data_IF_173656534983
#
_entry.id   IF_173656534983
#
_cell.length_a   1.000
_cell.length_b   1.000
_cell.length_c   1.000
_cell.angle_alpha   90.00
_cell.angle_beta   90.00
_cell.angle_gamma   90.00
#
_symmetry.space_group_name_H-M   'P 1'
#
loop_
_entity.id
_entity.type
_entity.pdbx_description
1 polymer ?
#
# COMPACT_ATOMS: atom_id res chain seq x y z
N UNK A 1 39.14 -24.14 -25.43
CA UNK A 1 38.46 -22.68 -25.27
C UNK A 1 37.92 -22.53 -24.19
N UNK A 2 38.50 -21.43 -23.67
CA UNK A 2 38.75 -20.74 -22.56
C UNK A 2 37.14 -20.36 -22.16
N UNK A 3 36.42 -20.04 -21.59
CA UNK A 3 35.37 -20.29 -20.76
C UNK A 3 35.04 -18.75 -20.56
N UNK A 4 34.17 -17.66 -21.48
CA UNK A 4 34.16 -16.09 -21.20
C UNK A 4 32.54 -15.78 -21.15
N UNK A 5 32.35 -14.87 -19.72
CA UNK A 5 30.85 -14.52 -19.89
C UNK A 5 30.86 -13.03 -19.81
N UNK A 6 30.53 -12.59 -21.32
CA UNK A 6 30.15 -11.11 -21.37
C UNK A 6 28.90 -10.36 -20.79
N UNK A 7 29.02 -9.14 -21.03
CA UNK A 7 27.68 -8.16 -21.33
C UNK A 7 26.59 -8.86 -20.29
N UNK A 8 26.53 -8.82 -19.17
CA UNK A 8 25.45 -9.03 -18.28
C UNK A 8 24.66 -7.93 -18.43
N UNK A 9 23.36 -8.05 -18.66
CA UNK A 9 22.39 -6.62 -18.83
C UNK A 9 21.38 -7.06 -17.95
N UNK A 10 20.70 -5.85 -17.66
CA UNK A 10 19.28 -6.42 -17.00
C UNK A 10 18.12 -5.79 -18.45
N UNK A 11 17.78 -6.60 -18.60
CA UNK A 11 16.51 -6.94 -19.68
C UNK A 11 15.34 -5.90 -19.63
N UNK A 12 15.30 -5.58 -18.40
CA UNK A 12 13.79 -4.23 -17.93
C UNK A 12 14.58 -2.48 -18.06
N UNK A 13 15.92 -2.65 -17.43
CA UNK A 13 16.41 -1.68 -17.00
C UNK A 13 16.20 -0.55 -17.66
N UNK A 14 15.32 0.51 -17.73
CA UNK A 14 15.30 2.09 -18.60
C UNK A 14 15.97 2.44 -17.46
N UNK A 15 16.67 3.64 -17.39
CA UNK A 15 17.37 4.63 -16.56
C UNK A 15 16.30 5.05 -14.92
N UNK A 16 16.48 4.59 -14.18
CA UNK A 16 16.00 4.84 -13.12
C UNK A 16 15.05 3.84 -12.50
N UNK A 17 15.05 2.66 -12.76
CA UNK A 17 14.26 1.87 -12.31
C UNK A 17 14.71 0.87 -11.14
N UNK A 18 13.69 0.72 -10.44
CA UNK A 18 13.74 0.36 -8.64
C UNK A 18 13.31 -1.08 -8.84
N UNK A 19 13.87 -1.74 -8.32
CA UNK A 19 13.60 -3.34 -8.08
C UNK A 19 12.64 -3.36 -6.37
N UNK A 20 11.71 -3.76 -6.18
CA UNK A 20 10.99 -3.52 -4.99
C UNK A 20 11.48 -5.29 -4.27
N UNK A 21 10.93 -5.31 -3.38
CA UNK A 21 10.87 -6.88 -2.50
C UNK A 21 10.71 -7.63 -3.12
N UNK A 22 11.45 -8.89 -3.47
CA UNK A 22 10.52 -10.18 -4.32
C UNK A 22 10.43 -9.84 -5.90
N UNK A 23 10.23 -8.65 -5.93
CA UNK A 23 10.28 -8.61 -7.82
C UNK A 23 11.16 -9.83 -8.72
N UNK A 24 10.80 -10.07 -9.71
CA UNK A 24 11.51 -10.85 -10.43
C UNK A 24 12.45 -10.04 -11.33
N UNK A 25 13.60 -10.04 -11.28
CA UNK A 25 14.45 -9.72 -12.47
C UNK A 25 15.05 -10.36 -13.09
N UNK A 26 15.11 -10.28 -14.41
CA UNK A 26 14.98 -10.39 -16.23
C UNK A 26 16.60 -10.37 -16.34
N UNK A 27 17.39 -11.18 -16.29
CA UNK A 27 18.93 -10.91 -16.65
C UNK A 27 19.76 -11.45 -18.24
N UNK A 28 20.10 -11.22 -18.83
CA UNK A 28 20.93 -11.85 -20.36
C UNK A 28 22.06 -11.41 -20.38
N UNK A 29 23.33 -12.48 -20.50
CA UNK A 29 24.12 -12.12 -21.15
C UNK A 29 24.97 -13.32 -22.03
N UNK A 30 25.58 -13.38 -22.79
CA UNK A 30 26.66 -13.82 -23.46
C UNK A 30 27.56 -14.29 -23.17
N UNK A 31 27.69 -15.77 -23.38
CA UNK A 31 28.74 -16.92 -22.94
C UNK A 31 29.10 -17.72 -24.55
N UNK A 32 30.66 -17.99 -23.95
CA UNK A 32 31.54 -18.52 -25.18
C UNK A 32 31.82 -19.52 -24.23
N UNK A 33 31.85 -20.89 -24.35
CA UNK A 33 32.69 -22.17 -23.60
C UNK A 33 32.58 -22.87 -23.91
N UNK A 34 33.56 -24.39 -23.94
CA UNK A 34 33.09 -25.50 -24.64
C UNK A 34 32.47 -26.52 -24.89
N UNK A 35 31.30 -25.81 -23.52
CA UNK A 35 30.17 -26.93 -23.57
C UNK A 35 28.82 -25.84 -23.58
N UNK A 36 27.52 -26.08 -24.00
CA UNK A 36 26.43 -25.05 -23.72
C UNK A 36 26.87 -24.29 -22.18
N UNK A 37 26.33 -23.37 -22.14
CA UNK A 37 26.44 -23.08 -20.54
C UNK A 37 25.40 -23.35 -19.47
N UNK A 38 24.17 -24.00 -20.37
CA UNK A 38 22.97 -25.19 -19.78
C UNK A 38 23.79 -25.92 -18.93
N UNK A 39 24.82 -26.82 -19.44
CA UNK A 39 25.76 -27.52 -18.84
C UNK A 39 26.62 -27.40 -17.99
N UNK A 40 26.87 -26.48 -17.94
CA UNK A 40 27.90 -26.06 -17.26
C UNK A 40 27.85 -25.24 -15.33
N UNK A 41 27.16 -25.51 -15.01
CA UNK A 41 26.93 -25.63 -13.58
C UNK A 41 26.52 -24.16 -13.07
N UNK A 42 25.74 -23.39 -13.62
CA UNK A 42 25.95 -21.83 -13.82
C UNK A 42 25.71 -21.31 -12.62
N UNK A 43 26.09 -20.32 -11.65
CA UNK A 43 25.67 -19.18 -10.93
C UNK A 43 25.40 -18.50 -11.03
N UNK A 44 24.87 -17.69 -10.21
CA UNK A 44 25.17 -15.83 -9.68
C UNK A 44 24.73 -15.96 -8.37
N UNK A 45 25.47 -14.05 -7.99
CA UNK A 45 25.55 -14.08 -6.93
C UNK A 45 24.69 -12.61 -6.34
N UNK A 46 23.97 -12.25 -5.74
CA UNK A 46 23.54 -11.12 -5.49
C UNK A 46 23.87 -9.94 -4.20
N UNK A 47 25.15 -9.33 -4.32
CA UNK A 47 25.95 -8.57 -3.56
C UNK A 47 26.58 -9.70 -2.72
N UNK A 48 26.27 -9.51 -1.38
CA UNK A 48 27.25 -10.09 -0.90
C UNK A 48 26.75 -12.11 -0.14
N UNK A 49 25.60 -12.29 -0.95
CA UNK A 49 24.89 -13.88 -0.87
C UNK A 49 26.02 -14.60 -1.34
N UNK A 50 26.03 -16.07 -0.70
CA UNK A 50 26.47 -17.03 -1.15
C UNK A 50 25.38 -17.14 -2.38
N UNK A 51 26.47 -17.77 -3.92
CA UNK A 51 26.41 -18.35 -5.06
C UNK A 51 25.23 -18.94 -5.30
N UNK A 52 24.46 -18.59 -6.00
CA UNK A 52 23.36 -19.98 -5.97
C UNK A 52 23.00 -20.40 -7.01
N UNK A 53 22.64 -21.50 -7.68
CA UNK A 53 22.59 -22.10 -8.99
C UNK A 53 21.38 -21.26 -10.11
N UNK A 54 21.96 -21.00 -11.02
CA UNK A 54 21.01 -20.40 -12.33
C UNK A 54 20.41 -21.14 -13.12
N UNK A 55 19.30 -21.25 -13.14
CA UNK A 55 18.79 -21.81 -14.10
C UNK A 55 18.48 -21.24 -15.92
N UNK A 56 19.68 -21.28 -16.65
CA UNK A 56 19.52 -20.55 -17.91
C UNK A 56 18.18 -21.05 -18.76
N UNK A 57 18.20 -20.38 -19.96
CA UNK A 57 17.71 -20.26 -20.99
C UNK A 57 18.45 -20.15 -22.08
N UNK A 58 19.01 -21.06 -22.88
CA UNK A 58 19.72 -20.24 -24.42
C UNK A 58 18.60 -19.73 -25.25
N UNK A 59 19.12 -18.33 -26.00
CA UNK A 59 17.84 -17.75 -26.75
C UNK A 59 18.19 -17.77 -28.25
N UNK A 60 19.46 -17.31 -28.58
CA UNK A 60 19.96 -17.51 -29.82
C UNK A 60 21.57 -17.18 -29.85
N UNK A 61 21.85 -18.08 -30.76
CA UNK A 61 23.76 -17.92 -30.45
C UNK A 61 23.82 -18.57 -29.07
N UNK A 62 24.88 -17.31 -28.54
CA UNK A 62 25.23 -17.77 -27.69
C UNK A 62 24.42 -16.52 -26.52
N UNK A 63 23.63 -16.01 -26.69
CA UNK A 63 22.73 -15.20 -25.63
C UNK A 63 22.11 -16.30 -24.76
N UNK A 64 22.11 -16.00 -23.76
CA UNK A 64 21.39 -16.82 -22.72
C UNK A 64 20.75 -15.99 -21.61
N UNK A 65 19.69 -16.17 -21.09
CA UNK A 65 18.75 -15.47 -20.27
C UNK A 65 18.59 -16.26 -18.97
N UNK A 66 18.34 -15.61 -17.72
CA UNK A 66 17.67 -15.97 -16.56
C UNK A 66 16.80 -14.81 -15.54
N UNK A 67 16.60 -15.63 -14.90
CA UNK A 67 15.52 -14.77 -14.11
C UNK A 67 15.75 -14.94 -12.37
N UNK A 68 16.13 -13.95 -11.56
CA UNK A 68 16.38 -14.01 -10.10
C UNK A 68 15.63 -13.17 -9.72
N UNK A 69 15.36 -13.11 -8.39
CA UNK A 69 14.32 -12.44 -7.25
C UNK A 69 14.80 -11.56 -6.44
N UNK A 70 14.60 -10.33 -6.73
CA UNK A 70 14.87 -9.39 -5.33
C UNK A 70 14.37 -9.67 -4.12
N UNK A 71 15.73 -8.88 -3.10
CA UNK A 71 15.36 -9.58 -1.42
C UNK A 71 14.31 -9.41 -1.20
N UNK A 72 13.75 -10.23 -0.01
CA UNK A 72 12.56 -10.78 0.37
C UNK A 72 11.93 -9.26 1.22
N UNK A 73 13.09 -8.58 1.66
CA UNK A 73 12.82 -7.27 2.35
C UNK A 73 14.26 -6.18 1.78
N UNK A 74 13.49 -5.28 1.78
CA UNK A 74 14.43 -3.82 2.06
C UNK A 74 14.31 -2.93 2.35
N UNK A 75 14.82 -2.48 3.49
CA UNK A 75 14.83 -1.60 4.58
C UNK A 75 15.25 -0.23 4.15
N UNK A 76 15.84 0.04 3.05
CA UNK A 76 16.79 1.45 2.49
C UNK A 76 16.77 1.19 0.58
N UNK A 77 16.32 2.39 0.09
CA UNK A 77 17.29 2.36 -1.01
C UNK A 77 18.72 2.33 -1.27
N UNK A 78 18.66 1.58 -2.12
CA UNK A 78 20.31 0.76 -2.02
C UNK A 78 20.61 0.18 -3.48
N UNK A 79 21.94 -0.23 -3.98
CA UNK A 79 22.29 -0.46 -4.97
C UNK A 79 23.31 -1.89 -4.66
N UNK A 80 22.74 -3.10 -5.45
CA UNK A 80 23.71 -4.41 -5.37
C UNK A 80 24.27 -4.68 -6.75
N UNK A 81 25.38 -5.29 -6.27
CA UNK A 81 26.04 -5.87 -7.36
C UNK A 81 25.51 -7.06 -7.70
N UNK A 82 25.55 -7.76 -9.00
CA UNK A 82 25.21 -8.63 -9.49
C UNK A 82 26.13 -9.45 -10.42
N UNK A 83 26.74 -11.08 -10.03
CA UNK A 83 27.45 -11.63 -11.37
C UNK A 83 27.01 -12.77 -11.31
N UNK A 84 27.47 -13.50 -12.84
CA UNK A 84 27.40 -14.87 -13.03
C UNK A 84 28.49 -15.26 -13.43
N UNK A 85 28.58 -16.72 -12.58
CA UNK A 85 29.63 -17.42 -13.30
C UNK A 85 29.50 -18.69 -13.66
N UNK A 86 29.97 -19.28 -14.54
CA UNK A 86 29.74 -20.45 -15.19
C UNK A 86 30.80 -21.65 -15.07
N UNK A 87 30.93 -22.47 -14.42
CA UNK A 87 32.10 -23.44 -14.20
C UNK A 87 31.79 -24.60 -15.34
N UNK A 88 32.97 -25.00 -16.36
CA UNK A 88 33.43 -26.01 -17.06
C UNK A 88 33.46 -27.31 -16.52
N UNK A 89 32.99 -28.51 -17.68
CA UNK A 89 33.07 -29.77 -16.73
C UNK A 89 34.65 -30.09 -16.09
N UNK A 90 35.49 -29.44 -16.91
CA UNK A 90 37.40 -29.06 -16.22
C UNK A 90 37.32 -28.82 -15.26
N UNK A 91 36.58 -28.01 -14.81
CA UNK A 91 36.41 -26.91 -13.40
C UNK A 91 37.02 -25.32 -13.25
N UNK A 92 37.10 -25.46 -14.96
CA UNK A 92 37.57 -23.73 -15.32
C UNK A 92 36.19 -23.00 -15.12
N UNK A 93 36.33 -21.98 -14.21
CA UNK A 93 35.18 -20.66 -14.20
C UNK A 93 35.56 -19.74 -14.64
N UNK A 94 34.17 -18.56 -15.30
CA UNK A 94 34.18 -17.87 -15.62
C UNK A 94 33.24 -16.75 -15.07
N UNK A 95 33.85 -15.82 -15.07
CA UNK A 95 32.64 -14.69 -14.23
C UNK A 95 32.07 -13.56 -15.55
N UNK A 96 31.40 -13.17 -15.00
CA UNK A 96 30.61 -11.70 -15.68
C UNK A 96 31.14 -10.95 -15.12
N UNK A 97 31.30 -9.87 -15.91
CA UNK A 97 31.42 -8.22 -15.28
C UNK A 97 30.32 -7.56 -14.44
N UNK A 98 30.50 -7.65 -12.84
CA UNK A 98 29.37 -6.74 -12.02
C UNK A 98 28.54 -6.08 -12.85
N UNK A 99 26.99 -6.44 -12.61
CA UNK A 99 26.00 -5.50 -12.97
C UNK A 99 25.24 -4.52 -11.94
N UNK A 100 25.33 -3.46 -11.44
CA UNK A 100 24.82 -2.47 -10.25
C UNK A 100 23.24 -2.74 -10.76
N UNK A 101 21.96 -2.94 -9.82
CA UNK A 101 20.95 -2.70 -9.85
C UNK A 101 20.57 -1.59 -8.89
N UNK A 102 19.46 -1.11 -8.52
CA UNK A 102 18.65 -0.43 -7.65
C UNK A 102 17.56 -1.11 -7.50
N UNK A 103 17.82 -1.30 -6.17
CA UNK A 103 16.73 -1.95 -5.05
C UNK A 103 16.11 -0.43 -4.00
N UNK A 104 14.37 -0.77 -4.19
CA UNK A 104 13.78 0.28 -3.39
C UNK A 104 13.06 -0.14 -2.35
N UNK A 105 13.10 0.51 -1.27
CA UNK A 105 12.09 -0.25 0.04
C UNK A 105 10.93 -0.88 -0.10
N UNK A 106 10.95 -1.51 0.69
CA UNK A 106 10.14 -2.71 0.67
C UNK A 106 8.65 -2.09 0.85
N UNK A 107 7.42 -2.24 -0.19
CA UNK A 107 6.42 -1.40 0.22
C UNK A 107 6.02 -2.03 1.13
N UNK A 108 5.10 -1.21 2.19
CA UNK A 108 4.40 -1.67 3.92
C UNK A 108 3.22 -1.11 4.09
N UNK A 109 1.87 -1.58 4.48
CA UNK A 109 0.90 -1.04 4.82
C UNK A 109 1.42 -0.69 6.59
N UNK A 110 0.71 0.45 6.98
CA UNK A 110 0.96 1.24 8.25
C UNK A 110 0.19 0.46 9.11
N UNK A 111 0.63 0.56 10.41
CA UNK A 111 -0.01 0.01 11.84
C UNK A 111 -1.51 1.06 11.47
N UNK A 112 -2.56 -0.63 11.56
CA UNK A 112 -4.21 -0.56 11.44
C UNK A 112 -4.82 0.28 12.19
N UNK A 113 -5.17 0.99 12.16
CA UNK A 113 -6.52 1.76 12.93
C UNK A 113 -8.07 1.23 12.61
N UNK A 114 -8.79 0.43 13.64
CA UNK A 114 -9.90 0.20 13.66
C UNK A 114 -10.50 1.32 13.63
N UNK A 115 -11.34 2.00 12.78
CA UNK A 115 -11.81 3.96 12.85
C UNK A 115 -13.63 3.25 13.26
N UNK A 116 -13.12 2.50 14.75
CA UNK A 116 -14.03 2.11 15.11
C UNK A 116 -14.89 3.46 16.47
N UNK A 117 -14.57 4.73 15.79
CA UNK A 117 -14.82 5.82 17.06
C UNK A 117 -15.97 5.85 17.64
N UNK A 118 -17.10 5.27 17.69
CA UNK A 118 -18.19 4.52 18.28
C UNK A 118 -18.58 3.38 18.54
N UNK A 119 -18.03 2.12 18.46
CA UNK A 119 -18.23 0.87 18.27
C UNK A 119 -17.61 0.47 19.91
N UNK A 120 -18.44 0.85 20.70
CA UNK A 120 -18.24 -0.09 21.87
C UNK A 120 -18.86 -1.64 22.86
N UNK A 121 -19.41 -1.89 21.07
CA UNK A 121 -19.99 -3.27 21.57
C UNK A 121 -19.05 -4.07 20.73
N UNK A 122 -19.25 -5.80 20.60
CA UNK A 122 -18.36 -6.52 19.80
C UNK A 122 -19.32 -6.46 18.75
N UNK A 123 -18.26 -6.22 17.35
CA UNK A 123 -19.01 -7.10 16.17
C UNK A 123 -19.84 -8.09 15.70
N UNK A 124 -20.88 -8.41 15.26
CA UNK A 124 -21.74 -9.72 15.03
C UNK A 124 -21.25 -10.07 14.00
N UNK A 125 -21.56 -11.45 13.78
CA UNK A 125 -21.60 -12.12 12.63
C UNK A 125 -22.00 -11.48 10.98
N UNK A 126 -21.16 -11.33 10.34
CA UNK A 126 -21.65 -10.65 9.02
C UNK A 126 -21.62 -9.36 9.21
N UNK A 127 -21.55 -7.97 10.06
CA UNK A 127 -21.05 -6.79 10.84
C UNK A 127 -20.17 -6.56 9.74
N UNK A 128 -19.79 -5.00 9.12
CA UNK A 128 -18.66 -4.75 8.68
C UNK A 128 -17.76 -3.95 9.89
N UNK A 129 -16.66 -4.28 9.88
CA UNK A 129 -15.69 -3.75 10.85
C UNK A 129 -14.56 -2.96 9.69
N UNK A 130 -14.96 -1.33 9.76
CA UNK A 130 -13.98 -0.58 9.46
C UNK A 130 -12.63 -0.02 9.99
N UNK A 131 -11.59 -0.57 8.59
CA UNK A 131 -9.98 -0.71 9.34
C UNK A 131 -9.58 0.59 8.45
N UNK A 132 -8.85 1.85 9.06
CA UNK A 132 -7.68 2.38 8.38
C UNK A 132 -6.71 1.86 7.62
N UNK A 133 -6.05 2.09 6.63
CA UNK A 133 -5.24 1.52 6.41
C UNK A 133 -3.74 2.61 5.73
N UNK A 134 -2.66 3.20 5.68
CA UNK A 134 -2.03 3.93 4.77
C UNK A 134 -0.95 2.88 3.97
N UNK A 135 -0.65 3.60 3.26
CA UNK A 135 0.47 3.22 2.23
C UNK A 135 1.92 3.78 2.08
N UNK A 136 2.97 2.99 2.43
CA UNK A 136 4.98 3.38 2.27
C UNK A 136 4.92 2.48 1.53
N UNK A 137 5.56 3.19 1.06
CA UNK A 137 7.14 2.93 0.08
C UNK A 137 6.46 2.05 -1.42
N UNK A 138 4.81 2.42 -1.39
CA UNK A 138 3.99 1.59 -2.30
C UNK A 138 4.39 2.58 -4.05
N UNK A 139 4.39 2.39 -5.24
CA UNK A 139 4.16 2.66 -6.28
C UNK A 139 3.00 2.77 -7.01
N UNK A 140 2.77 3.59 -7.94
CA UNK A 140 1.40 4.05 -8.84
C UNK A 140 1.00 2.18 -9.45
N UNK A 141 0.84 1.43 -8.42
CA UNK A 141 0.56 0.36 -8.72
C UNK A 141 -1.35 -0.26 -8.48
N UNK A 142 -1.83 -1.03 -9.07
CA UNK A 142 -2.53 -1.96 -8.32
C UNK A 142 -2.56 -3.07 -7.53
N UNK A 143 -3.54 -3.54 -6.74
CA UNK A 143 -3.67 -4.09 -5.63
C UNK A 143 -4.49 -4.46 -5.27
N UNK A 144 -4.86 -5.61 -4.45
CA UNK A 144 -5.76 -6.14 -3.57
C UNK A 144 -5.57 -6.22 -2.19
N UNK A 145 -6.57 -6.19 -1.62
CA UNK A 145 -6.52 -6.50 0.36
C UNK A 145 -6.94 -8.04 0.44
N UNK A 146 -6.68 -8.48 1.16
CA UNK A 146 -6.38 -9.71 1.38
C UNK A 146 -6.51 -9.32 3.67
N UNK A 147 -7.61 -10.30 3.90
CA UNK A 147 -7.42 -10.49 5.40
C UNK A 147 -7.64 -12.13 6.23
N UNK A 148 -7.64 -11.98 7.12
CA UNK A 148 -7.90 -13.26 8.01
C UNK A 148 -8.10 -12.79 9.60
N UNK A 149 -9.14 -13.69 10.40
CA UNK A 149 -9.06 -13.67 11.52
C UNK A 149 -8.41 -14.56 12.36
N UNK A 150 -7.85 -15.51 12.01
CA UNK A 150 -6.95 -16.76 12.19
C UNK A 150 -6.39 -17.07 11.80
N UNK A 151 -4.82 -17.56 11.85
CA UNK A 151 -3.64 -18.07 11.57
C UNK A 151 -4.28 -19.23 10.61
N UNK A 152 -5.06 -20.26 11.23
CA UNK A 152 -5.40 -21.59 10.45
C UNK A 152 -6.32 -21.19 9.35
N UNK A 153 -7.02 -20.02 9.36
CA UNK A 153 -7.59 -19.67 7.74
C UNK A 153 -6.69 -19.30 6.75
N UNK A 154 -7.04 -19.65 5.60
CA UNK A 154 -6.68 -18.95 4.39
C UNK A 154 -6.95 -17.56 4.36
N UNK A 155 -6.31 -16.76 3.56
CA UNK A 155 -6.02 -15.57 3.18
C UNK A 155 -7.11 -15.14 2.08
N UNK A 156 -8.71 -14.19 2.98
CA UNK A 156 -9.85 -13.75 1.57
C UNK A 156 -9.47 -12.62 0.89
N UNK A 157 -9.36 -12.82 -0.30
CA UNK A 157 -9.42 -11.80 -0.91
C UNK A 157 -11.24 -10.73 -0.32
N UNK A 158 -10.55 -9.33 0.24
CA UNK A 158 -11.35 -8.18 0.15
C UNK A 158 -11.92 -7.42 -1.01
N UNK A 159 -13.48 -7.75 -1.15
CA UNK A 159 -13.84 -6.86 -2.94
C UNK A 159 -13.83 -5.78 -2.69
N UNK A 160 -13.60 -5.11 -4.01
CA UNK A 160 -12.89 -3.37 -3.94
C UNK A 160 -14.11 -2.74 -3.82
N UNK A 161 -15.50 -3.26 -3.96
CA UNK A 161 -16.64 -2.47 -3.25
C UNK A 161 -16.44 -2.24 -1.75
N UNK A 162 -15.87 -3.09 -0.97
CA UNK A 162 -15.48 -2.71 0.60
C UNK A 162 -14.46 -1.97 0.66
N UNK A 163 -14.11 -1.09 -0.11
CA UNK A 163 -12.15 -0.48 -0.33
C UNK A 163 -12.89 0.92 -0.47
N UNK A 164 -12.79 1.94 0.11
CA UNK A 164 -12.86 3.46 -0.21
C UNK A 164 -11.82 4.65 0.11
N UNK A 165 -11.03 5.11 -0.85
CA UNK A 165 -10.23 6.02 -0.74
C UNK A 165 -10.42 7.20 0.40
N UNK A 166 -9.58 7.52 1.36
CA UNK A 166 -10.58 8.96 2.70
C UNK A 166 -10.01 9.59 2.02
N UNK A 167 -9.36 10.12 0.94
CA UNK A 167 -9.43 11.22 0.50
C UNK A 167 -10.27 12.24 -0.69
N UNK A 168 -10.58 11.08 -1.21
CA UNK A 168 -11.76 10.57 -2.26
C UNK A 168 -12.57 9.61 -2.44
N UNK A 169 -13.55 10.07 -0.74
CA UNK A 169 -14.73 9.28 -0.86
C UNK A 169 -15.43 9.00 -1.90
N UNK A 170 -15.00 8.09 -2.86
CA UNK A 170 -15.65 7.54 -4.23
C UNK A 170 -15.41 6.10 -3.77
N UNK A 171 -16.39 5.09 -4.26
CA UNK A 171 -16.59 3.90 -4.52
C UNK A 171 -15.42 3.36 -5.82
N UNK A 172 -14.70 2.84 -5.26
CA UNK A 172 -13.01 2.46 -6.34
C UNK A 172 -13.19 1.58 -7.21
N UNK A 173 -13.14 1.88 -8.72
CA UNK A 173 -13.22 1.22 -9.44
C UNK A 173 -11.81 0.01 -9.74
N UNK A 174 -10.97 0.34 -9.15
CA UNK A 174 -9.42 -0.04 -8.80
C UNK A 174 -8.36 0.15 -8.02
N UNK A 175 -8.25 -0.20 -6.91
CA UNK A 175 -7.50 -0.12 -6.30
C UNK A 175 -5.90 0.60 -6.52
N UNK A 176 -5.42 1.61 -5.74
CA UNK A 176 -4.33 2.20 -6.65
C UNK A 176 -3.31 2.18 -5.16
N UNK A 177 -2.13 2.04 -4.95
CA UNK A 177 -1.33 1.51 -4.56
C UNK A 177 -0.15 2.70 -4.44
N UNK A 178 -0.85 4.30 -4.73
CA UNK A 178 0.33 5.08 -4.58
C UNK A 178 0.67 5.47 -3.10
N UNK A 179 2.04 6.06 -2.84
CA UNK A 179 2.51 6.48 -1.89
C UNK A 179 1.71 7.46 -0.76
N UNK A 180 1.78 7.27 0.39
CA UNK A 180 0.49 7.91 1.24
C UNK A 180 -0.71 7.59 1.48
N UNK A 181 -1.68 7.20 0.48
CA UNK A 181 -3.00 6.80 0.41
C UNK A 181 -3.38 6.32 1.24
N UNK A 182 -4.26 6.44 1.59
CA UNK A 182 -5.31 6.00 2.75
C UNK A 182 -6.68 5.09 2.43
N UNK A 183 -6.75 4.21 3.28
CA UNK A 183 -7.96 3.27 2.66
C UNK A 183 -8.58 3.70 3.68
N UNK A 184 -10.17 3.47 3.54
CA UNK A 184 -11.20 2.87 4.30
C UNK A 184 -11.35 1.47 4.30
N UNK A 185 -10.90 0.01 4.82
CA UNK A 185 -11.76 -1.09 4.29
C UNK A 185 -12.72 -1.58 5.12
N UNK A 186 -13.81 -2.01 4.73
CA UNK A 186 -14.95 -2.39 5.20
C UNK A 186 -15.26 -3.95 5.23
N UNK A 187 -14.32 -4.85 6.37
CA UNK A 187 -14.08 -5.77 6.22
C UNK A 187 -15.46 -6.62 7.51
N UNK A 188 -16.25 -7.81 6.09
CA UNK A 188 -16.93 -8.27 6.97
C UNK A 188 -16.26 -9.27 7.53
N UNK A 189 -17.12 -9.07 8.81
CA UNK A 189 -16.86 -10.12 10.42
C UNK A 189 -17.03 -11.59 9.83
N UNK A 190 -16.69 -12.34 10.50
CA UNK A 190 -16.86 -14.38 9.96
C UNK A 190 -18.47 -14.14 10.26
N UNK A 191 -18.73 -15.13 9.54
CA UNK A 191 -20.18 -16.09 9.80
C UNK A 191 -20.29 -16.57 10.98
N UNK A 192 -21.14 -16.89 11.00
CA UNK A 192 -21.82 -17.34 12.39
C UNK A 192 -21.32 -18.53 13.09
N UNK A 193 -21.12 -19.61 11.70
CA UNK A 193 -20.51 -20.53 12.14
C UNK A 193 -18.62 -20.59 12.41
N UNK A 194 -18.31 -19.71 11.40
CA UNK A 194 -17.27 -19.59 11.53
C UNK A 194 -16.48 -18.67 12.72
N UNK A 195 -17.16 -18.22 13.77
CA UNK A 195 -17.12 -17.45 14.82
C UNK A 195 -16.53 -18.57 15.93
N UNK A 196 -15.53 -19.03 16.17
CA UNK A 196 -15.01 -20.38 17.69
C UNK A 196 -16.11 -19.53 18.49
N UNK A 197 -15.81 -18.85 18.92
CA UNK A 197 -16.54 -18.26 21.02
C UNK A 197 -16.68 -16.68 20.71
N UNK A 198 -17.18 -16.30 21.93
CA UNK A 198 -17.11 -14.84 21.84
C UNK A 198 -15.78 -14.12 22.23
N UNK A 199 -15.41 -13.19 21.91
CA UNK A 199 -13.80 -12.69 22.04
C UNK A 199 -13.20 -11.52 21.58
N UNK A 200 -11.92 -11.16 21.65
CA UNK A 200 -10.97 -10.74 20.80
C UNK A 200 -10.48 -11.60 19.88
N UNK A 201 -10.30 -11.32 18.23
CA UNK A 201 -8.98 -12.16 17.84
C UNK A 201 -8.21 -11.08 17.19
N UNK A 202 -7.20 -11.89 16.59
CA UNK A 202 -6.71 -10.80 15.89
C UNK A 202 -7.15 -10.77 14.25
N UNK A 203 -7.43 -9.35 14.07
CA UNK A 203 -7.54 -9.35 12.40
C UNK A 203 -6.05 -9.29 11.89
N UNK A 204 -6.15 -10.34 10.77
CA UNK A 204 -4.94 -9.60 9.58
C UNK A 204 -5.25 -9.27 8.45
N UNK A 205 -4.18 -8.47 7.94
CA UNK A 205 -4.42 -7.73 6.99
C UNK A 205 -3.15 -7.73 5.74
N UNK A 206 -3.54 -8.15 4.26
CA UNK A 206 -1.76 -7.79 3.98
C UNK A 206 -2.80 -6.81 2.62
N UNK A 207 -1.58 -6.55 1.43
CA UNK A 207 -2.01 -6.19 0.20
C UNK A 207 -1.44 -7.33 -0.44
N UNK A 208 -2.16 -7.92 -1.63
CA UNK A 208 -1.81 -9.10 -1.54
C UNK A 208 -0.87 -9.08 -3.03
N UNK A 209 0.36 -9.89 -3.50
CA UNK A 209 1.26 -9.76 -4.00
C UNK A 209 0.14 -10.01 -6.04
N UNK A 210 0.86 -8.82 -6.63
CA UNK A 210 0.57 -8.90 -8.35
C UNK A 210 1.87 -9.38 -9.12
N UNK A 211 1.73 -8.99 -10.38
CA UNK A 211 2.68 -8.70 -11.46
C UNK A 211 3.34 -7.58 -11.06
N UNK A 212 2.72 -6.52 -10.81
CA UNK A 212 3.18 -4.99 -10.68
C UNK A 212 3.69 -4.44 -9.31
N UNK A 213 3.17 -5.28 -8.30
CA UNK A 213 2.75 -5.11 -7.09
C UNK A 213 3.86 -5.82 -6.07
N UNK A 214 4.46 -5.83 -5.75
CA UNK A 214 5.33 -6.65 -4.18
C UNK A 214 4.18 -6.87 -3.38
N UNK A 215 3.96 -8.03 -2.33
CA UNK A 215 3.12 -7.79 -1.31
C UNK A 215 3.45 -7.52 -0.23
N UNK A 216 2.60 -6.84 0.61
CA UNK A 216 2.95 -6.07 2.05
C UNK A 216 3.49 -6.99 2.86
N UNK A 217 3.95 -6.15 3.90
CA UNK A 217 4.20 -7.18 5.32
C UNK A 217 2.29 -7.23 5.74
N UNK A 218 2.60 -8.11 6.78
CA UNK A 218 0.87 -8.68 7.65
C UNK A 218 1.14 -7.08 8.80
N UNK A 219 -0.18 -6.74 8.65
CA UNK A 219 -0.88 -5.94 10.37
C UNK A 219 -1.51 -6.55 10.48
N UNK A 220 -1.75 -6.19 11.88
CA UNK A 220 -2.68 -6.79 12.74
C UNK A 220 -3.27 -5.68 13.62
N UNK A 221 -4.51 -5.86 13.73
CA UNK A 221 -5.49 -5.32 15.13
C UNK A 221 -6.25 -6.34 15.04
N UNK A 222 -6.67 -5.55 17.03
CA UNK A 222 -7.27 -6.45 17.84
C UNK A 222 -8.88 -6.11 17.60
N UNK A 223 -9.66 -7.43 17.19
CA UNK A 223 -11.22 -7.52 17.07
C UNK A 223 -11.68 -7.48 17.94
N UNK A 224 -12.90 -7.24 18.98
CA UNK A 224 -13.61 -7.96 19.50
C UNK A 224 -14.94 -8.79 18.75
N UNK A 225 -15.19 -9.75 18.79
CA UNK A 225 -16.01 -10.59 18.27
C UNK A 225 -17.33 -11.44 19.18
N UNK A 226 -18.80 -11.14 18.50
CA UNK A 226 -19.98 -11.96 19.57
C UNK A 226 -20.53 -13.07 18.54
N UNK A 227 -20.11 -14.28 19.01
CA UNK A 227 -20.86 -15.25 18.08
C UNK A 227 -22.43 -15.17 18.50
N UNK A 228 -23.03 -14.25 17.55
CA UNK A 228 -24.88 -13.87 17.45
C UNK A 228 -24.80 -13.38 16.12
N UNK A 229 -25.80 -14.06 15.67
CA UNK A 229 -26.45 -13.58 14.39
C UNK A 229 -26.47 -12.18 14.12
N UNK A 230 -26.07 -11.49 13.05
CA UNK A 230 -26.33 -10.33 12.34
C UNK A 230 -27.82 -10.01 11.94
N UNK A 231 -28.50 -10.08 12.70
CA UNK A 231 -29.89 -9.30 12.26
C UNK A 231 -30.19 -7.85 11.93
N UNK A 232 -30.26 -7.84 10.55
CA UNK A 232 -29.88 -6.36 10.01
C UNK A 232 -31.66 -5.97 10.83
N UNK A 233 -31.67 -4.62 11.71
CA UNK A 233 -32.94 -3.95 12.04
C UNK A 233 -34.03 -4.13 11.37
N UNK A 234 -34.96 -4.53 11.60
CA UNK A 234 -36.18 -4.81 10.21
C UNK A 234 -36.76 -3.67 9.58
N UNK A 235 -36.55 -3.29 8.45
CA UNK A 235 -36.81 -2.31 7.96
C UNK A 235 -38.39 -1.15 8.28
N UNK A 236 -38.44 -0.48 9.22
CA UNK A 236 -39.25 0.03 9.26
C UNK A 236 -39.12 0.98 7.87
N UNK A 237 -39.91 1.27 6.70
CA UNK A 237 -40.44 1.64 5.97
C UNK A 237 -39.42 2.40 5.40
N UNK A 238 -38.35 2.40 4.63
CA UNK A 238 -37.34 3.07 3.92
C UNK A 238 -36.10 2.06 2.95
N UNK A 239 -36.12 1.87 1.82
CA UNK A 239 -35.69 1.03 1.47
C UNK A 239 -34.84 1.55 0.78
N UNK A 240 -33.71 1.81 1.73
CA UNK A 240 -32.41 2.20 1.49
C UNK A 240 -31.35 0.99 2.04
N UNK A 241 -30.33 0.53 1.46
CA UNK A 241 -29.45 -1.07 2.24
C UNK A 241 -28.67 -0.43 3.47
N UNK A 242 -28.19 -1.08 4.06
CA UNK A 242 -27.61 -0.93 5.57
C UNK A 242 -26.28 -0.21 4.75
N UNK A 243 -25.22 -0.17 4.16
CA UNK A 243 -24.44 0.70 3.06
C UNK A 243 -24.58 1.65 2.95
N UNK A 244 -26.10 1.98 2.89
CA UNK A 244 -26.24 3.35 1.77
C UNK A 244 -27.14 3.82 3.33
N UNK A 245 -27.43 3.45 4.38
CA UNK A 245 -27.56 4.09 5.73
C UNK A 245 -26.36 5.04 6.10
N UNK A 246 -25.13 4.18 5.88
CA UNK A 246 -24.07 4.22 6.75
C UNK A 246 -23.63 6.08 5.74
N UNK A 247 -23.73 5.75 4.54
CA UNK A 247 -23.07 6.63 3.50
C UNK A 247 -23.98 8.10 3.65
N UNK A 248 -25.51 7.97 4.11
CA UNK A 248 -25.89 8.98 4.27
C UNK A 248 -26.26 9.81 5.29
N UNK A 249 -25.96 9.26 6.93
CA UNK A 249 -25.34 9.29 7.89
C UNK A 249 -24.68 10.26 7.56
N UNK A 250 -23.50 9.69 6.87
CA UNK A 250 -22.19 10.73 7.28
C UNK A 250 -22.32 11.93 6.24
N UNK A 251 -22.95 11.77 5.04
CA UNK A 251 -23.72 12.88 3.67
C UNK A 251 -24.58 14.28 4.35
N UNK A 252 -25.07 13.43 5.25
CA UNK A 252 -26.24 14.41 6.03
C UNK A 252 -25.24 15.13 7.34
N UNK A 253 -24.18 14.79 7.88
CA UNK A 253 -23.51 15.08 9.07
C UNK A 253 -22.59 16.34 8.39
N UNK A 254 -22.40 16.32 7.49
CA UNK A 254 -21.26 16.80 6.40
C UNK A 254 -22.22 18.21 6.02
N UNK A 255 -22.80 18.20 5.50
CA UNK A 255 -23.72 19.10 5.07
C UNK A 255 -24.76 19.91 6.26
N UNK A 256 -24.54 19.37 7.26
CA UNK A 256 -24.85 20.22 8.46
C UNK A 256 -23.85 21.44 8.67
N UNK A 257 -22.95 20.46 8.99
CA UNK A 257 -21.63 20.73 9.14
C UNK A 257 -21.13 22.53 8.34
N UNK A 258 -21.32 22.30 7.27
CA UNK A 258 -21.10 23.32 6.20
C UNK A 258 -22.42 24.35 6.43
N UNK A 259 -23.59 23.81 6.60
CA UNK A 259 -24.25 24.88 6.81
C UNK A 259 -23.91 25.56 8.06
N UNK A 260 -24.07 25.43 9.08
CA UNK A 260 -23.35 25.91 10.18
C UNK A 260 -22.16 27.09 10.05
N UNK A 261 -21.13 26.45 9.33
CA UNK A 261 -19.92 27.27 8.76
C UNK A 261 -20.55 28.73 7.68
N UNK A 262 -21.37 28.05 7.11
CA UNK A 262 -21.91 29.49 6.08
C UNK A 262 -22.86 29.97 7.46
N UNK A 263 -23.35 29.59 8.24
CA UNK A 263 -23.99 30.50 8.99
C UNK A 263 -23.31 31.18 10.02
N UNK A 264 -22.42 30.43 10.56
CA UNK A 264 -21.23 31.36 11.61
C UNK A 264 -20.28 32.71 10.28
N UNK A 265 -20.08 32.35 9.13
CA UNK A 265 -19.20 32.96 8.47
C UNK A 265 -20.51 34.74 7.85
N UNK A 266 -21.73 34.22 7.57
CA UNK A 266 -22.86 35.47 7.67
C UNK A 266 -22.86 36.16 8.42
N UNK A 267 -22.62 35.32 9.97
CA UNK A 267 -23.25 35.97 11.00
C UNK A 267 -22.05 37.29 11.23
N UNK A 268 -20.57 36.23 11.14
CA UNK A 268 -19.68 36.82 11.55
C UNK A 268 -19.40 38.02 10.37
N UNK A 269 -20.05 38.36 9.14
CA UNK A 269 -20.14 39.48 8.15
C UNK A 269 -20.90 40.22 8.81
N UNK A 270 -21.69 40.63 10.08
CA UNK A 270 -21.77 42.37 10.02
C UNK A 270 -20.25 43.42 10.36
N UNK A 271 -20.66 44.24 9.20
CA UNK A 271 -19.72 44.83 9.44
C UNK A 271 -19.32 45.76 9.91
N UNK A 272 -18.35 46.12 10.73
CA UNK A 272 -17.54 47.36 11.51
C UNK A 272 -18.07 48.55 11.14
N UNK A 273 -18.97 49.31 11.83
CA UNK A 273 -19.48 50.93 11.73
C UNK A 273 -18.40 51.43 12.03
N UNK A 274 -17.72 52.04 10.55
CA UNK A 274 -16.85 52.73 10.93
C UNK A 274 -17.80 54.25 11.76
N UNK A 275 -17.18 54.56 12.59
CA UNK A 275 -17.46 55.84 12.73
C UNK A 275 -16.26 56.49 13.14
N UNK A 276 -15.79 57.87 12.40
CA UNK A 276 -14.88 58.88 12.59
C UNK A 276 -15.46 60.07 12.70
N UNK A 277 -14.92 60.60 13.58
CA UNK A 277 -15.37 61.93 14.21
C UNK A 277 -14.46 62.62 15.07
N UNK A 278 -13.83 63.35 14.32
CA UNK A 278 -13.05 64.32 14.81
C UNK A 278 -12.38 65.29 16.01
N UNK A 279 -11.05 64.61 16.81
CA UNK A 279 -10.67 65.31 17.77
C UNK A 279 -9.85 66.18 17.25
N UNK A 280 -10.35 67.72 17.04
CA UNK A 280 -9.84 69.40 16.84
C UNK A 280 -10.85 69.84 17.51
N UNK A 281 -10.66 70.49 18.47
CA UNK A 281 -11.06 71.97 18.75
C UNK A 281 -9.92 72.45 19.87
N UNK A 282 -9.47 73.58 19.10
CA UNK A 282 -8.31 74.70 19.46
C UNK A 282 -8.48 74.95 21.36
N UNK A 283 -7.56 75.19 21.80
CA UNK A 283 -7.55 76.37 22.38
C UNK A 283 -8.21 78.01 23.03
N UNK A 284 -8.14 77.53 24.85
CA UNK A 284 -8.00 79.06 25.59
C UNK A 284 -9.14 80.03 24.93
N UNK A 285 -9.47 80.56 25.70
CA UNK A 285 -9.28 81.98 26.36
C UNK A 285 -10.14 82.90 26.93
N UNK A 286 -10.33 83.32 27.31
CA UNK A 286 -10.90 85.03 27.62
C UNK A 286 -11.87 85.73 27.39
N UNK A 287 -13.42 85.88 27.86
CA UNK A 287 -13.00 87.08 29.04
C UNK A 287 -12.88 88.53 27.43
N UNK A 288 -13.87 89.46 27.68
CA UNK A 288 -14.30 90.12 28.29
C UNK A 288 -15.78 91.55 27.79
N UNK A 289 -16.62 91.71 28.48
CA UNK A 289 -17.63 92.85 28.03
C UNK A 289 -16.66 93.72 28.57
N UNK A 290 -17.15 94.57 27.94
CA UNK A 290 -16.59 96.77 28.20
C UNK A 290 -14.90 96.94 27.99
#
# INVERSE_FOLDING_TARGET
LEAKVDNLTDTINTTGYKYTAEQPIKLSFNAVAAVNATEASPKYKLGNSEPVNATLTQKEGNLYEFTITAPSDISEDSKVNITVSITDPAGQTANSSELQISLGKSPYLSAPTVVAENHTEPFKAGEYIPVKVTFQHFEAKTGSFQYRFYTDQEWIDLPDDNVTEVETPSAIKKLHADEGKKYLLNIPAPKYEDIKKDGTVKLQIRLARSNDQAQSNIIETEVSLQKQQYVAPTPENSGLTGGQKAGIVIGVLLAVIIIILIIYFVFRRKPSKVKSSSDIQDDSGSGVNV
#
